data_IF_927108917068
#
_entry.id   IF_927108917068
#
_cell.length_a   1.000
_cell.length_b   1.000
_cell.length_c   1.000
_cell.angle_alpha   90.00
_cell.angle_beta   90.00
_cell.angle_gamma   90.00
#
_symmetry.space_group_name_H-M   'P 1'
#
loop_
_entity.id
_entity.type
_entity.pdbx_description
1 polymer ?
#
# COMPACT_ATOMS: atom_id res chain seq x y z
N UNK A 1 -3.51 23.58 37.66
CA UNK A 1 -2.54 22.37 36.70
C UNK A 1 -2.80 21.11 37.19
N UNK A 2 -3.89 20.83 36.20
CA UNK A 2 -3.92 19.25 36.27
C UNK A 2 -3.00 18.12 36.55
N UNK A 3 -2.97 17.43 38.12
CA UNK A 3 -2.38 16.55 37.83
C UNK A 3 -1.68 15.24 36.51
N UNK A 4 -0.65 15.37 35.95
CA UNK A 4 -1.04 14.51 34.85
C UNK A 4 -1.40 12.62 35.00
N UNK A 5 -2.34 12.67 34.45
CA UNK A 5 -3.17 11.11 35.19
C UNK A 5 -2.24 10.19 34.73
N UNK A 6 -1.96 8.82 35.88
CA UNK A 6 -1.10 8.49 35.52
C UNK A 6 -1.11 7.27 34.68
N UNK A 7 -2.03 6.65 33.74
CA UNK A 7 -2.67 6.26 32.79
C UNK A 7 -1.28 6.65 31.63
N UNK A 8 -1.44 7.99 31.35
CA UNK A 8 -0.33 9.06 30.77
C UNK A 8 0.41 8.70 30.50
N UNK A 9 1.22 9.13 31.96
CA UNK A 9 2.68 8.87 32.34
C UNK A 9 3.20 7.45 32.08
N UNK A 10 2.00 6.16 32.54
CA UNK A 10 2.49 5.39 32.03
C UNK A 10 3.03 4.67 30.74
N UNK A 11 1.99 5.13 29.77
CA UNK A 11 2.26 4.76 28.68
C UNK A 11 2.90 5.66 27.84
N UNK A 12 3.58 6.74 28.09
CA UNK A 12 4.86 7.67 28.00
C UNK A 12 6.17 6.78 27.99
N UNK A 13 5.87 6.21 29.09
CA UNK A 13 7.50 5.44 29.55
C UNK A 13 7.27 4.08 29.07
N UNK A 14 6.40 3.17 28.85
CA UNK A 14 6.03 1.97 28.17
C UNK A 14 6.69 2.55 26.50
N UNK A 15 5.99 3.73 25.87
CA UNK A 15 6.22 4.40 24.30
C UNK A 15 7.77 4.06 24.81
N UNK A 16 8.77 5.08 25.50
CA UNK A 16 9.96 5.57 25.37
C UNK A 16 10.98 3.87 25.68
N UNK A 17 10.33 3.17 26.38
CA UNK A 17 11.48 2.12 27.05
C UNK A 17 10.78 1.37 25.37
N UNK A 18 10.24 1.10 24.76
CA UNK A 18 10.19 0.00 23.33
C UNK A 18 10.83 1.08 22.63
N UNK A 19 11.33 2.41 22.19
CA UNK A 19 11.80 3.13 21.13
C UNK A 19 13.33 3.07 21.88
N UNK A 20 13.84 2.78 23.17
CA UNK A 20 15.18 2.22 23.96
C UNK A 20 14.99 0.81 23.41
N UNK A 21 14.58 0.15 23.29
CA UNK A 21 14.51 -1.20 23.16
C UNK A 21 14.87 -1.42 21.28
N UNK A 22 14.19 -0.13 20.75
CA UNK A 22 15.00 -0.57 18.88
C UNK A 22 16.27 0.40 19.35
N UNK A 23 16.43 1.27 19.47
CA UNK A 23 18.07 1.57 19.43
C UNK A 23 19.23 0.38 20.15
N UNK A 24 18.56 -0.34 20.95
CA UNK A 24 19.74 -1.30 21.54
C UNK A 24 19.78 -2.21 20.12
N UNK A 25 19.76 -2.25 19.07
CA UNK A 25 20.29 -2.43 18.10
C UNK A 25 21.43 -2.08 18.17
N UNK A 26 22.40 -1.16 17.97
CA UNK A 26 23.42 -0.62 18.05
C UNK A 26 24.52 -1.47 18.91
N UNK A 27 24.04 -2.02 19.83
CA UNK A 27 24.96 -2.92 20.88
C UNK A 27 24.64 -4.54 20.86
N UNK A 28 24.42 -5.03 19.45
CA UNK A 28 24.66 -6.30 19.52
C UNK A 28 23.50 -6.91 20.46
N UNK A 29 22.31 -8.07 19.45
CA UNK A 29 21.33 -8.97 19.64
C UNK A 29 21.27 -8.71 20.74
N UNK A 30 20.53 -7.88 21.89
CA UNK A 30 19.78 -8.27 23.15
C UNK A 30 18.38 -8.44 22.62
N UNK A 31 18.35 -9.25 23.76
CA UNK A 31 16.58 -10.43 23.64
C UNK A 31 15.53 -8.97 23.91
N UNK A 32 15.74 -7.70 24.47
CA UNK A 32 14.91 -6.88 24.34
C UNK A 32 14.78 -5.63 23.08
N UNK A 33 15.52 -6.11 21.97
CA UNK A 33 15.37 -5.79 20.39
C UNK A 33 14.67 -7.13 19.87
N UNK A 34 14.70 -8.05 20.04
CA UNK A 34 14.60 -8.97 19.35
C UNK A 34 12.65 -8.87 19.84
N UNK A 35 12.40 -9.04 20.87
CA UNK A 35 11.48 -9.02 21.59
C UNK A 35 10.41 -7.53 20.94
N UNK A 36 11.07 -6.31 20.75
CA UNK A 36 10.43 -5.03 19.93
C UNK A 36 10.00 -5.13 18.82
N UNK A 37 11.43 -6.38 17.71
CA UNK A 37 10.92 -6.12 16.54
C UNK A 37 9.63 -7.26 16.63
N UNK A 38 9.53 -8.11 16.84
CA UNK A 38 8.61 -8.92 17.20
C UNK A 38 7.26 -8.46 16.97
N UNK A 39 7.45 -8.02 18.24
CA UNK A 39 6.36 -7.08 18.50
C UNK A 39 5.60 -6.04 17.40
N UNK A 40 6.47 -5.17 17.08
CA UNK A 40 6.42 -4.37 15.49
C UNK A 40 5.93 -5.03 14.42
N UNK A 41 7.14 -6.30 14.28
CA UNK A 41 6.12 -6.63 12.83
C UNK A 41 5.04 -7.46 13.26
N UNK A 42 4.77 -7.93 14.25
CA UNK A 42 3.35 -9.01 14.76
C UNK A 42 2.17 -7.62 14.77
N UNK A 43 2.24 -6.35 15.25
CA UNK A 43 0.98 -5.17 15.08
C UNK A 43 1.45 -4.77 13.89
N UNK A 44 1.96 -4.13 12.73
CA UNK A 44 1.83 -3.74 11.35
C UNK A 44 1.13 -5.02 10.86
N UNK A 45 1.67 -6.37 11.11
CA UNK A 45 1.00 -7.88 10.33
C UNK A 45 -0.65 -7.76 10.52
N UNK A 46 -0.87 -7.78 11.88
CA UNK A 46 -2.19 -7.77 12.66
C UNK A 46 -3.01 -6.39 12.19
N UNK A 47 -2.56 -4.86 11.96
CA UNK A 47 -2.94 -3.84 11.49
C UNK A 47 -3.74 -4.23 9.75
N UNK A 48 -2.24 -4.91 9.36
CA UNK A 48 -3.17 -4.48 7.76
C UNK A 48 -3.90 -5.80 7.49
N UNK A 49 -4.54 -7.19 8.00
CA UNK A 49 -5.26 -8.01 8.03
C UNK A 49 -6.26 -7.47 8.61
N UNK A 50 -6.70 -6.45 9.54
CA UNK A 50 -7.71 -5.88 10.43
C UNK A 50 -8.28 -5.00 8.96
N UNK A 51 -7.29 -3.90 8.75
CA UNK A 51 -7.99 -3.74 7.57
C UNK A 51 -8.48 -3.79 6.63
N UNK A 52 -7.96 -4.92 5.86
CA UNK A 52 -8.20 -6.02 4.38
C UNK A 52 -9.87 -6.16 5.09
N UNK A 53 -9.90 -7.04 6.38
CA UNK A 53 -11.45 -7.46 6.80
C UNK A 53 -12.26 -6.53 6.65
N UNK A 54 -12.09 -5.68 7.03
CA UNK A 54 -13.12 -4.56 7.04
C UNK A 54 -13.49 -4.02 5.89
N UNK A 55 -12.32 -3.34 5.23
CA UNK A 55 -12.35 -2.46 3.78
C UNK A 55 -12.61 -3.84 2.66
N UNK A 56 -12.09 -4.87 2.41
CA UNK A 56 -11.99 -5.35 1.42
C UNK A 56 -12.67 -6.74 1.40
N UNK A 57 -13.14 -6.98 2.55
CA UNK A 57 -13.35 -8.32 2.74
C UNK A 57 -14.96 -8.51 3.18
N UNK A 58 -15.26 -7.30 3.89
CA UNK A 58 -17.11 -6.50 4.86
C UNK A 58 -17.28 -5.66 3.57
N UNK A 59 -16.96 -4.40 3.19
CA UNK A 59 -17.61 -3.70 2.66
C UNK A 59 -17.66 -3.75 1.15
N UNK A 60 -16.51 -4.20 0.43
CA UNK A 60 -16.26 -4.66 -0.85
C UNK A 60 -16.86 -5.96 -0.95
N UNK A 61 -16.97 -6.91 -0.44
CA UNK A 61 -17.25 -8.62 -1.15
C UNK A 61 -18.39 -9.20 -0.54
N UNK A 62 -18.62 -8.93 0.75
CA UNK A 62 -20.00 -9.49 1.75
C UNK A 62 -21.40 -8.49 1.88
N UNK A 63 -20.98 -7.60 1.71
CA UNK A 63 -22.42 -6.28 1.64
C UNK A 63 -22.95 -6.19 0.30
N UNK A 64 -21.71 -6.59 -1.06
CA UNK A 64 -22.89 -6.31 -2.23
C UNK A 64 -22.88 -7.83 -2.38
N UNK A 65 -22.14 -8.78 -1.89
CA UNK A 65 -22.98 -10.52 -2.13
C UNK A 65 -24.40 -10.46 -1.80
N UNK A 66 -24.57 -9.80 -0.53
CA UNK A 66 -26.17 -9.77 0.48
C UNK A 66 -26.80 -9.43 0.05
N UNK A 67 -26.61 -8.03 -0.87
CA UNK A 67 -27.47 -7.12 -1.25
C UNK A 67 -28.02 -7.20 -2.76
N UNK A 68 -26.82 -7.98 -3.39
CA UNK A 68 -27.33 -8.77 -4.63
C UNK A 68 -27.83 -9.90 -4.72
N UNK A 69 -28.10 -11.01 -3.62
CA UNK A 69 -28.75 -12.09 -3.70
C UNK A 69 -30.21 -11.45 -2.80
N UNK A 70 -30.29 -10.48 -1.94
CA UNK A 70 -31.53 -10.26 -1.43
C UNK A 70 -32.42 -9.38 -2.34
N UNK A 71 -31.68 -8.71 -3.33
CA UNK A 71 -32.31 -8.11 -4.85
C UNK A 71 -32.88 -9.58 -5.39
N UNK A 72 -32.37 -10.84 -5.73
CA UNK A 72 -33.00 -11.80 -6.64
C UNK A 72 -34.59 -12.09 -5.84
N UNK A 73 -34.88 -11.88 -4.60
CA UNK A 73 -35.45 -12.68 -4.20
C UNK A 73 -36.78 -11.35 -4.36
N UNK A 74 -36.32 -9.92 -4.45
CA UNK A 74 -37.15 -8.64 -4.33
C UNK A 74 -38.15 -9.09 -5.71
N UNK A 75 -39.58 -8.80 -5.44
CA UNK A 75 -40.28 -9.05 -7.05
C UNK A 75 -40.40 -7.58 -7.57
N UNK A 76 -39.75 -7.50 -8.61
CA UNK A 76 -40.41 -6.60 -9.80
C UNK A 76 -38.80 -5.85 -10.76
N UNK A 77 -37.58 -6.34 -10.50
CA UNK A 77 -36.59 -6.10 -11.19
C UNK A 77 -36.11 -6.84 -12.45
N UNK A 78 -35.95 -5.99 -13.14
CA UNK A 78 -34.39 -6.74 -14.68
C UNK A 78 -34.00 -7.96 -13.88
N UNK A 79 -34.88 -9.16 -14.25
CA UNK A 79 -33.95 -10.12 -13.47
C UNK A 79 -32.31 -10.78 -14.29
N UNK A 80 -32.57 -10.03 -15.60
CA UNK A 80 -31.24 -10.35 -16.30
C UNK A 80 -30.04 -9.69 -15.82
N UNK A 81 -29.98 -7.98 -15.67
CA UNK A 81 -29.44 -7.57 -15.23
C UNK A 81 -28.71 -7.77 -13.91
N UNK A 82 -29.23 -7.97 -12.96
CA UNK A 82 -28.83 -8.32 -11.98
C UNK A 82 -28.52 -9.65 -11.50
N UNK A 83 -28.79 -10.49 -12.24
CA UNK A 83 -27.88 -12.06 -12.41
C UNK A 83 -26.46 -12.27 -12.86
N UNK A 84 -26.30 -10.87 -13.54
CA UNK A 84 -24.85 -10.28 -14.11
C UNK A 84 -24.30 -9.69 -13.38
N UNK A 85 -24.73 -9.00 -12.30
CA UNK A 85 -24.15 -8.51 -11.22
C UNK A 85 -23.66 -9.44 -10.13
N UNK A 86 -24.73 -10.65 -9.81
CA UNK A 86 -24.37 -11.29 -8.87
C UNK A 86 -22.88 -11.85 -9.17
N UNK A 87 -22.67 -12.82 -10.70
CA UNK A 87 -21.61 -13.35 -11.58
C UNK A 87 -20.48 -12.46 -10.96
N UNK A 88 -20.50 -11.20 -11.62
CA UNK A 88 -19.24 -10.37 -11.67
C UNK A 88 -18.65 -10.02 -10.03
N UNK A 89 -19.57 -10.14 -9.21
CA UNK A 89 -19.27 -10.44 -7.97
C UNK A 89 -18.74 -11.50 -7.60
N UNK A 90 -19.08 -12.64 -7.77
CA UNK A 90 -18.51 -14.11 -7.51
C UNK A 90 -16.97 -14.16 -8.15
N UNK A 91 -16.57 -13.58 -9.10
CA UNK A 91 -15.03 -13.29 -9.52
C UNK A 91 -14.35 -13.06 -8.26
N UNK A 92 -14.08 -11.89 -7.50
CA UNK A 92 -12.89 -11.72 -6.68
C UNK A 92 -13.19 -12.65 -5.36
N UNK A 93 -15.02 -13.48 -5.21
CA UNK A 93 -14.89 -14.23 -4.08
C UNK A 93 -14.01 -15.88 -4.69
N UNK A 94 -13.94 -16.16 -5.86
CA UNK A 94 -13.18 -16.87 -6.32
C UNK A 94 -11.71 -16.99 -6.57
N UNK A 95 -11.37 -16.02 -6.44
CA UNK A 95 -10.19 -15.28 -6.99
C UNK A 95 -9.35 -15.56 -5.20
N UNK A 96 -10.25 -14.83 -4.07
CA UNK A 96 -9.94 -15.23 -2.81
C UNK A 96 -9.44 -16.36 -2.41
N UNK A 97 -10.65 -17.38 -2.62
CA UNK A 97 -10.70 -18.79 -2.78
C UNK A 97 -9.35 -19.45 -2.97
N UNK A 98 -8.97 -19.46 -3.98
CA UNK A 98 -7.85 -19.82 -4.85
C UNK A 98 -6.55 -19.56 -4.41
N UNK A 99 -6.17 -18.27 -3.49
CA UNK A 99 -5.02 -18.00 -2.77
C UNK A 99 -5.19 -19.06 -1.53
N UNK A 100 -6.10 -19.23 -1.10
CA UNK A 100 -6.27 -20.55 0.14
C UNK A 100 -5.68 -22.28 -0.20
N UNK A 101 -5.61 -22.03 -2.16
CA UNK A 101 -4.74 -23.28 -2.31
C UNK A 101 -3.18 -23.35 -1.94
N UNK A 102 -2.67 -21.86 -1.57
CA UNK A 102 -1.16 -22.23 -1.10
C UNK A 102 -0.59 -22.89 0.20
N UNK A 103 -2.27 -23.28 0.94
CA UNK A 103 -1.88 -23.83 1.70
C UNK A 103 -1.36 -25.64 1.57
N UNK A 104 -1.92 -26.18 0.55
CA UNK A 104 -1.82 -26.97 -0.02
C UNK A 104 -0.53 -27.19 -1.39
N UNK A 105 0.20 -28.18 -0.91
CA UNK A 105 1.93 -28.54 -1.86
C UNK A 105 1.66 -28.49 -3.14
N UNK A 106 0.24 -29.77 -3.42
CA UNK A 106 0.01 -30.43 -4.43
C UNK A 106 -0.84 -28.94 -5.48
N UNK A 107 -1.40 -28.12 -4.88
CA UNK A 107 -2.57 -27.30 -5.74
C UNK A 107 -1.68 -26.18 -5.67
N UNK A 108 -0.97 -25.43 -5.47
CA UNK A 108 -0.11 -24.41 -4.88
C UNK A 108 0.09 -23.80 -6.45
N UNK A 109 -0.02 -24.45 -7.40
CA UNK A 109 -0.22 -23.85 -8.51
C UNK A 109 -1.31 -22.56 -8.70
N UNK A 110 -2.59 -23.34 -8.34
CA UNK A 110 -3.94 -22.27 -8.55
C UNK A 110 -3.77 -20.98 -8.05
N UNK A 111 -3.04 -21.18 -7.31
CA UNK A 111 -2.65 -19.48 -6.50
C UNK A 111 -1.97 -18.53 -6.88
N UNK A 112 -1.19 -18.95 -8.32
CA UNK A 112 -0.32 -18.11 -9.31
C UNK A 112 -1.31 -17.33 -9.59
N UNK A 113 -2.58 -17.36 -10.00
CA UNK A 113 -3.50 -16.63 -10.72
C UNK A 113 -4.23 -14.94 -10.27
N UNK A 114 -4.62 -15.80 -8.89
CA UNK A 114 -4.83 -14.60 -7.67
C UNK A 114 -3.34 -13.40 -7.44
N UNK A 115 -2.76 -13.96 -7.95
CA UNK A 115 -1.05 -13.14 -7.79
C UNK A 115 -0.33 -12.56 -8.68
N UNK A 116 -1.10 -12.95 -10.28
CA UNK A 116 -0.57 -12.28 -10.95
C UNK A 116 -2.18 -11.30 -11.38
N UNK A 117 -3.23 -11.75 -10.57
CA UNK A 117 -3.79 -10.22 -10.75
C UNK A 117 -4.27 -9.13 -10.11
N UNK A 118 -3.77 -9.87 -8.61
CA UNK A 118 -3.10 -8.83 -7.80
C UNK A 118 -1.84 -7.52 -8.18
N UNK A 119 -0.67 -8.43 -8.80
CA UNK A 119 -0.25 -7.62 -9.41
C UNK A 119 0.06 -6.80 -10.72
N UNK A 120 -1.11 -6.97 -11.33
CA UNK A 120 -1.46 -6.26 -12.72
C UNK A 120 -2.53 -5.15 -12.39
N UNK A 121 -3.16 -5.69 -11.04
CA UNK A 121 -4.01 -4.19 -10.74
C UNK A 121 -2.62 -3.22 -10.36
N UNK A 122 -1.77 -3.71 -9.29
CA UNK A 122 -0.88 -2.85 -8.38
C UNK A 122 -0.30 -1.65 -9.45
N UNK A 123 0.24 -2.99 -10.41
CA UNK A 123 1.00 -2.35 -11.67
C UNK A 123 0.24 -0.86 -12.52
N UNK A 124 -0.81 -1.52 -12.83
CA UNK A 124 -1.77 -0.65 -13.77
C UNK A 124 -2.02 0.77 -13.37
N UNK A 125 -2.63 0.67 -11.63
CA UNK A 125 -2.39 1.86 -10.85
C UNK A 125 -1.17 2.69 -10.74
N UNK A 126 -0.10 2.09 -10.26
CA UNK A 126 0.94 2.88 -9.85
C UNK A 126 1.50 3.42 -11.02
N UNK A 127 1.79 2.57 -11.92
CA UNK A 127 2.57 2.70 -13.23
C UNK A 127 2.21 4.30 -13.89
N UNK A 128 0.64 4.81 -13.99
CA UNK A 128 0.79 6.17 -14.43
C UNK A 128 0.71 7.55 -13.62
N UNK A 129 0.52 6.86 -11.92
CA UNK A 129 0.76 7.74 -10.92
C UNK A 129 1.96 8.03 -10.85
N UNK A 130 3.10 6.92 -11.15
CA UNK A 130 4.63 7.46 -10.90
C UNK A 130 5.23 8.24 -12.08
N UNK A 131 4.46 7.73 -13.25
CA UNK A 131 4.79 8.81 -14.61
C UNK A 131 4.21 10.30 -14.50
N UNK A 132 2.73 10.65 -13.81
CA UNK A 132 2.81 11.74 -13.45
C UNK A 132 3.01 12.46 -12.46
N UNK A 133 3.57 11.84 -11.32
CA UNK A 133 4.02 12.27 -9.97
C UNK A 133 5.52 12.88 -10.03
N UNK A 134 6.30 11.56 -10.76
CA UNK A 134 8.02 11.90 -10.59
C UNK A 134 7.70 12.24 -12.22
N UNK A 135 7.83 11.69 -13.25
CA UNK A 135 8.68 11.83 -14.65
C UNK A 135 7.99 13.72 -15.09
N UNK A 136 6.68 13.59 -15.38
CA UNK A 136 6.02 14.59 -15.72
C UNK A 136 6.43 15.70 -14.75
N UNK A 137 5.85 15.63 -13.61
CA UNK A 137 6.24 16.92 -12.36
C UNK A 137 8.07 17.36 -12.67
N UNK A 138 9.21 15.98 -12.61
CA UNK A 138 10.50 16.38 -12.70
C UNK A 138 10.60 17.47 -14.21
N UNK A 139 10.23 16.48 -15.25
CA UNK A 139 10.27 17.15 -16.21
C UNK A 139 9.34 18.91 -16.62
N UNK A 140 8.65 18.85 -16.43
CA UNK A 140 8.00 20.45 -16.04
C UNK A 140 8.59 20.99 -14.92
N UNK A 141 9.66 20.74 -14.14
CA UNK A 141 10.14 21.66 -12.94
C UNK A 141 11.64 22.08 -13.99
N UNK A 142 11.75 20.98 -14.86
CA UNK A 142 13.18 21.64 -15.82
C UNK A 142 12.83 22.37 -16.83
N UNK A 143 11.54 22.60 -17.46
CA UNK A 143 11.41 23.34 -18.19
C UNK A 143 10.72 24.78 -17.83
N UNK A 144 12.42 25.04 -17.15
CA UNK A 144 12.44 26.43 -16.88
C UNK A 144 12.65 27.79 -18.33
N UNK A 145 11.79 28.69 -18.40
CA UNK A 145 12.05 29.53 -19.77
C UNK A 145 13.67 30.35 -19.20
N UNK A 146 14.48 30.13 -20.37
CA UNK A 146 15.68 30.84 -20.47
C UNK A 146 15.63 32.26 -20.13
N UNK A 147 14.64 32.79 -20.12
CA UNK A 147 14.46 34.21 -19.85
C UNK A 147 15.21 35.29 -18.64
N UNK A 148 15.61 36.34 -19.15
CA UNK A 148 16.24 37.33 -17.94
C UNK A 148 17.62 37.89 -17.95
N UNK A 149 18.13 38.04 -16.68
CA UNK A 149 19.45 38.75 -16.77
C UNK A 149 20.42 37.12 -16.71
N UNK A 150 21.67 37.24 -17.34
CA UNK A 150 23.00 36.70 -17.50
C UNK A 150 22.82 35.73 -16.38
N UNK A 151 22.85 36.19 -14.77
CA UNK A 151 23.22 35.01 -13.95
C UNK A 151 21.86 34.48 -14.06
N UNK A 152 21.07 34.52 -14.28
CA UNK A 152 19.25 33.72 -13.68
C UNK A 152 19.67 32.66 -15.16
N UNK A 153 19.69 32.47 -16.10
CA UNK A 153 20.58 32.13 -17.42
C UNK A 153 21.42 30.61 -17.25
N UNK A 154 22.59 31.52 -16.20
CA UNK A 154 23.60 30.65 -16.07
C UNK A 154 23.37 29.44 -14.98
N UNK A 155 22.54 30.07 -14.10
CA UNK A 155 21.91 28.83 -12.85
C UNK A 155 20.91 28.24 -13.73
N UNK A 156 20.24 28.42 -14.53
CA UNK A 156 19.09 27.38 -15.30
C UNK A 156 19.47 26.33 -16.17
N UNK A 157 20.60 27.08 -16.93
CA UNK A 157 21.45 25.84 -17.89
C UNK A 157 22.27 25.45 -16.86
N UNK A 158 22.74 25.26 -15.65
CA UNK A 158 23.63 24.91 -14.63
C UNK A 158 22.57 23.48 -14.00
N UNK A 159 21.58 23.23 -13.77
CA UNK A 159 20.10 23.15 -13.39
C UNK A 159 19.98 21.96 -14.28
N UNK A 160 20.16 22.08 -16.03
CA UNK A 160 19.90 21.26 -17.13
C UNK A 160 20.97 20.05 -16.66
N UNK A 161 22.10 20.75 -17.01
CA UNK A 161 23.03 19.71 -16.72
C UNK A 161 23.79 19.07 -15.87
N UNK A 162 23.54 19.51 -14.52
CA UNK A 162 23.12 18.85 -13.37
C UNK A 162 22.31 17.79 -13.45
N UNK A 163 20.80 18.00 -13.60
CA UNK A 163 19.74 16.91 -13.56
C UNK A 163 20.14 15.65 -14.85
N UNK A 164 20.81 16.03 -16.26
CA UNK A 164 21.23 15.09 -17.29
C UNK A 164 22.31 14.06 -16.67
N UNK A 165 23.20 14.98 -16.09
CA UNK A 165 24.10 14.53 -15.69
C UNK A 165 24.69 13.13 -14.27
N UNK A 166 22.94 13.62 -13.29
CA UNK A 166 23.12 12.89 -12.44
C UNK A 166 22.26 11.60 -12.67
N UNK A 167 21.10 11.99 -13.81
CA UNK A 167 20.26 10.59 -14.83
C UNK A 167 21.17 9.93 -15.01
N UNK A 168 22.36 10.36 -15.67
CA UNK A 168 23.77 9.46 -16.35
C UNK A 168 23.94 8.47 -15.13
N UNK A 169 24.53 9.12 -14.06
CA UNK A 169 25.46 8.63 -13.18
C UNK A 169 24.80 7.47 -12.91
N UNK A 170 23.25 7.66 -11.84
CA UNK A 170 22.23 6.63 -11.76
C UNK A 170 22.13 5.29 -12.51
N UNK A 171 21.74 5.91 -13.99
CA UNK A 171 21.66 4.69 -15.12
C UNK A 171 22.46 3.59 -15.42
N UNK A 172 24.12 4.02 -15.12
CA UNK A 172 24.99 3.53 -15.09
C UNK A 172 25.72 3.15 -14.40
N UNK A 173 25.80 3.91 -12.94
CA UNK A 173 26.35 3.06 -11.38
C UNK A 173 25.24 2.05 -11.11
#
# INVERSE_FOLDING_TARGET
MESPDLGIVLWYTFAAFLTLSIFSFLYKDNPFYRLAEHIVVGISAGYWIAILYHTSLQDLWIEPLTKNVLVLFTPGGPFLLECSRVLINIIPGVMGLLMFSRFFPGISWLSRWPIAFYLAITAGVNLPLYLQSFTVRQMQATMIPLEGSTWKIFCDVTIIVGTICGLAYFYFS
#
